data_IF_936033042988
#
_entry.id   IF_936033042988
#
_cell.length_a   1.000
_cell.length_b   1.000
_cell.length_c   1.000
_cell.angle_alpha   90.00
_cell.angle_beta   90.00
_cell.angle_gamma   90.00
#
_symmetry.space_group_name_H-M   'P 1'
#
loop_
_entity.id
_entity.type
_entity.pdbx_description
1 polymer ?
#
# COMPACT_ATOMS: atom_id res chain seq x y z
N UNK A 1 34.14 -40.56 -17.66
CA UNK A 1 32.74 -40.05 -16.77
C UNK A 1 31.86 -40.04 -17.55
N UNK A 2 30.86 -40.72 -17.83
CA UNK A 2 29.74 -40.63 -18.59
C UNK A 2 28.63 -39.78 -18.48
N UNK A 3 27.87 -39.02 -18.91
CA UNK A 3 26.65 -38.36 -19.62
C UNK A 3 25.84 -38.65 -18.60
N UNK A 4 25.51 -39.92 -18.29
CA UNK A 4 24.88 -40.61 -17.48
C UNK A 4 24.89 -40.37 -15.92
N UNK A 5 25.42 -40.05 -15.47
CA UNK A 5 25.98 -39.03 -13.87
C UNK A 5 25.41 -37.99 -14.13
N UNK A 6 25.45 -37.03 -15.46
CA UNK A 6 25.03 -35.78 -15.52
C UNK A 6 23.31 -35.74 -15.70
N UNK A 7 22.69 -36.76 -15.91
CA UNK A 7 21.36 -36.86 -16.38
C UNK A 7 20.41 -37.76 -14.84
N UNK A 8 21.23 -38.17 -14.41
CA UNK A 8 20.89 -39.15 -12.77
C UNK A 8 21.21 -37.41 -11.67
N UNK A 9 21.98 -36.71 -11.97
CA UNK A 9 21.78 -35.05 -11.56
C UNK A 9 20.86 -34.33 -11.90
N UNK A 10 20.39 -34.31 -12.95
CA UNK A 10 19.43 -33.70 -13.48
C UNK A 10 18.00 -34.22 -13.00
N UNK A 11 17.93 -35.41 -12.66
CA UNK A 11 16.64 -36.16 -11.77
C UNK A 11 16.67 -35.57 -10.34
N UNK A 12 17.56 -34.68 -9.82
CA UNK A 12 17.64 -33.97 -8.54
C UNK A 12 16.80 -32.60 -8.74
N UNK A 13 16.00 -32.37 -9.79
CA UNK A 13 14.16 -31.86 -9.43
C UNK A 13 14.48 -30.10 -10.07
N UNK A 14 14.97 -30.05 -11.19
CA UNK A 14 14.60 -28.59 -11.69
C UNK A 14 14.31 -28.35 -13.40
N UNK A 15 13.39 -27.66 -13.43
CA UNK A 15 13.01 -27.66 -15.17
C UNK A 15 13.73 -26.80 -15.74
N UNK A 16 15.05 -27.53 -16.11
CA UNK A 16 16.15 -26.91 -16.81
C UNK A 16 15.88 -26.70 -18.42
N UNK A 17 15.66 -25.68 -18.93
CA UNK A 17 15.51 -25.95 -20.82
C UNK A 17 16.74 -25.37 -21.40
N UNK A 18 17.42 -26.14 -22.31
CA UNK A 18 18.46 -25.27 -22.80
C UNK A 18 18.38 -24.26 -24.00
N UNK A 19 19.09 -23.08 -23.87
CA UNK A 19 19.19 -22.28 -24.97
C UNK A 19 18.70 -22.76 -26.25
N UNK A 20 18.09 -21.35 -27.02
CA UNK A 20 17.50 -22.35 -28.41
C UNK A 20 18.32 -21.48 -29.30
N UNK A 21 19.30 -20.73 -29.21
CA UNK A 21 20.18 -19.95 -30.40
C UNK A 21 21.03 -21.23 -30.47
N UNK A 22 21.52 -21.38 -31.54
CA UNK A 22 22.13 -22.03 -32.44
C UNK A 22 23.74 -22.34 -31.70
N UNK A 23 24.13 -21.52 -31.16
CA UNK A 23 25.76 -21.20 -30.67
C UNK A 23 26.02 -21.48 -29.51
N UNK A 24 24.72 -21.42 -28.55
CA UNK A 24 24.51 -21.50 -26.96
C UNK A 24 24.03 -22.87 -26.52
N UNK A 25 24.83 -23.15 -25.84
CA UNK A 25 24.81 -24.37 -24.82
C UNK A 25 24.90 -24.27 -23.40
N UNK A 26 23.52 -22.71 -22.88
CA UNK A 26 23.48 -22.33 -21.65
C UNK A 26 22.33 -23.27 -21.47
N UNK A 27 22.26 -23.97 -20.36
CA UNK A 27 20.78 -24.26 -19.44
C UNK A 27 19.79 -23.08 -18.91
N UNK A 28 18.83 -22.61 -18.89
CA UNK A 28 18.34 -21.72 -18.28
C UNK A 28 17.75 -22.50 -17.24
N UNK A 29 17.83 -22.19 -15.99
CA UNK A 29 16.65 -22.61 -14.77
C UNK A 29 15.41 -21.70 -14.95
N UNK A 30 14.46 -22.80 -14.14
CA UNK A 30 13.30 -22.28 -14.49
C UNK A 30 12.88 -20.88 -13.64
N UNK A 31 13.51 -20.28 -12.15
CA UNK A 31 13.94 -19.16 -11.80
C UNK A 31 14.61 -18.27 -12.55
N UNK A 32 15.16 -18.64 -13.53
CA UNK A 32 16.08 -17.55 -13.84
C UNK A 32 15.88 -15.96 -14.45
N UNK A 33 14.37 -16.12 -14.75
CA UNK A 33 13.71 -14.86 -14.88
C UNK A 33 12.29 -14.76 -13.91
N UNK A 34 12.61 -15.31 -12.59
CA UNK A 34 11.75 -14.82 -11.79
C UNK A 34 12.06 -13.64 -10.98
N UNK A 35 10.27 -12.78 -10.71
CA UNK A 35 10.96 -11.53 -9.71
C UNK A 35 11.40 -11.59 -9.03
N UNK A 36 11.43 -12.68 -8.15
CA UNK A 36 11.77 -12.59 -6.55
C UNK A 36 13.39 -13.49 -6.60
N UNK A 37 13.66 -14.67 -6.97
CA UNK A 37 14.15 -15.65 -7.08
C UNK A 37 15.93 -15.28 -8.12
N UNK A 38 16.98 -15.26 -7.62
CA UNK A 38 17.82 -15.33 -8.33
C UNK A 38 18.75 -16.28 -8.67
N UNK A 39 19.13 -16.80 -9.64
CA UNK A 39 20.08 -17.83 -10.15
C UNK A 39 21.75 -17.12 -9.81
N UNK A 40 23.03 -17.95 -8.98
CA UNK A 40 24.04 -17.73 -8.89
C UNK A 40 24.88 -18.94 -9.31
N UNK A 41 25.98 -18.89 -8.99
CA UNK A 41 27.33 -19.56 -8.96
C UNK A 41 28.16 -19.30 -7.69
N UNK A 42 28.85 -20.51 -6.92
CA UNK A 42 30.35 -19.82 -6.01
C UNK A 42 29.77 -19.80 -4.81
N UNK A 43 30.59 -19.45 -3.89
CA UNK A 43 30.38 -19.36 -2.28
C UNK A 43 29.35 -18.94 -1.26
N UNK A 44 29.00 -17.87 -2.05
CA UNK A 44 27.49 -16.83 -1.89
C UNK A 44 26.14 -17.34 -2.58
N UNK A 45 26.47 -18.97 -2.85
CA UNK A 45 25.13 -19.33 -3.34
C UNK A 45 23.87 -19.28 -2.01
N UNK A 46 22.85 -18.97 -2.75
CA UNK A 46 21.54 -19.28 -2.14
C UNK A 46 21.05 -19.96 -2.42
N UNK A 47 20.36 -21.75 -2.12
CA UNK A 47 19.37 -22.43 -2.66
C UNK A 47 18.20 -22.01 -2.87
N UNK A 48 17.92 -22.32 -3.95
CA UNK A 48 16.21 -22.23 -4.42
C UNK A 48 15.21 -22.23 -3.24
N UNK A 49 15.35 -23.07 -2.27
CA UNK A 49 14.71 -23.47 -1.14
C UNK A 49 15.16 -22.62 -0.20
N UNK A 50 16.36 -22.15 0.04
CA UNK A 50 16.30 -20.69 1.27
C UNK A 50 15.93 -19.46 0.72
N UNK A 51 16.22 -19.50 -0.95
CA UNK A 51 14.80 -18.05 -1.43
C UNK A 51 13.45 -18.44 -0.91
N UNK A 52 12.57 -19.16 -1.02
CA UNK A 52 11.36 -19.41 -0.74
C UNK A 52 11.62 -19.26 0.58
N UNK A 53 12.08 -19.72 1.21
CA UNK A 53 11.86 -19.44 3.05
C UNK A 53 12.01 -18.35 3.53
N UNK A 54 12.99 -17.20 2.94
CA UNK A 54 13.08 -15.99 2.89
C UNK A 54 11.75 -15.59 2.36
N UNK A 55 11.05 -15.29 1.16
CA UNK A 55 10.06 -15.25 0.41
C UNK A 55 8.62 -15.81 1.57
N UNK A 56 8.19 -16.66 1.79
CA UNK A 56 7.84 -17.07 3.11
C UNK A 56 7.51 -15.94 4.05
N UNK A 57 8.97 -15.96 5.06
CA UNK A 57 9.01 -15.48 5.80
C UNK A 57 8.76 -13.72 5.93
N UNK A 58 8.95 -12.97 4.55
CA UNK A 58 8.44 -11.63 3.68
C UNK A 58 6.63 -11.86 3.87
N UNK A 59 6.48 -12.64 3.35
CA UNK A 59 4.70 -12.94 3.17
C UNK A 59 3.87 -13.11 4.56
N UNK A 60 4.54 -13.45 5.60
CA UNK A 60 4.20 -13.69 6.58
C UNK A 60 4.55 -12.53 7.73
N UNK A 61 5.05 -11.57 7.28
CA UNK A 61 5.20 -10.34 8.01
C UNK A 61 6.57 -10.88 9.45
N UNK A 62 7.71 -11.70 8.84
CA UNK A 62 8.85 -11.49 9.63
C UNK A 62 9.53 -10.23 9.58
N UNK A 63 10.16 -9.96 10.69
CA UNK A 63 10.80 -9.02 11.02
C UNK A 63 12.41 -8.84 10.53
N UNK A 64 12.73 -8.15 9.00
CA UNK A 64 13.77 -8.68 8.82
C UNK A 64 15.27 -8.92 9.19
N UNK A 65 15.25 -8.61 10.23
CA UNK A 65 16.83 -8.73 11.26
C UNK A 65 16.22 -10.11 12.13
N UNK A 66 15.36 -10.81 12.08
CA UNK A 66 15.36 -12.01 12.45
C UNK A 66 15.45 -12.86 11.30
N UNK A 67 14.80 -12.74 10.48
CA UNK A 67 14.81 -13.22 9.01
C UNK A 67 16.22 -14.08 9.39
N UNK A 68 17.66 -13.25 8.69
CA UNK A 68 18.57 -13.81 8.60
C UNK A 68 19.24 -14.92 10.08
N UNK A 69 18.82 -14.85 10.84
CA UNK A 69 18.78 -15.52 11.71
C UNK A 69 18.10 -16.99 11.67
N UNK A 70 17.27 -16.95 11.96
CA UNK A 70 16.15 -17.80 11.29
C UNK A 70 16.43 -18.66 10.12
N UNK A 71 17.14 -18.32 9.10
CA UNK A 71 17.89 -19.30 7.65
C UNK A 71 19.41 -19.24 7.98
N UNK A 72 19.87 -19.00 8.84
CA UNK A 72 21.33 -18.87 8.93
C UNK A 72 22.16 -18.18 7.68
N UNK A 73 21.26 -17.53 7.25
CA UNK A 73 22.06 -16.14 5.97
C UNK A 73 22.26 -15.09 6.36
N UNK A 74 23.82 -14.95 5.68
CA UNK A 74 23.60 -13.01 5.71
C UNK A 74 22.91 -11.94 5.89
N UNK A 75 23.39 -11.39 7.13
CA UNK A 75 22.12 -9.75 6.47
C UNK A 75 22.06 -8.93 5.07
N UNK A 76 22.91 -9.16 4.58
CA UNK A 76 22.73 -8.65 3.11
C UNK A 76 22.10 -9.42 1.86
N UNK A 77 22.45 -10.60 1.99
CA UNK A 77 21.50 -11.87 0.81
C UNK A 77 20.20 -11.50 1.25
N UNK A 78 19.28 -11.78 2.51
CA UNK A 78 18.23 -11.41 3.11
C UNK A 78 17.73 -9.60 2.93
N UNK A 79 18.53 -8.71 3.06
CA UNK A 79 17.99 -7.63 2.49
C UNK A 79 17.94 -7.60 0.69
N UNK A 80 18.53 -7.60 0.27
CA UNK A 80 18.64 -8.26 -1.19
C UNK A 80 17.42 -9.01 -1.84
N UNK A 81 16.73 -10.08 -1.42
CA UNK A 81 16.13 -11.02 -1.33
C UNK A 81 14.49 -10.03 -1.08
N UNK A 82 14.64 -9.49 -0.17
CA UNK A 82 13.29 -8.88 0.64
C UNK A 82 12.92 -7.64 -0.09
N UNK A 83 14.34 -7.21 -0.76
CA UNK A 83 13.96 -5.98 -1.28
C UNK A 83 13.95 -6.18 -2.92
N UNK A 84 13.69 -7.41 -3.53
CA UNK A 84 12.98 -7.74 -5.24
C UNK A 84 11.88 -8.24 -4.52
N UNK A 85 11.50 -8.77 -3.69
CA UNK A 85 10.20 -9.16 -3.12
C UNK A 85 9.19 -7.76 -2.85
N UNK A 86 9.72 -6.75 -2.09
CA UNK A 86 9.17 -5.40 -2.05
C UNK A 86 8.70 -4.59 -3.39
N UNK A 87 9.99 -4.30 -4.75
CA UNK A 87 10.08 -3.89 -5.84
C UNK A 87 8.52 -4.65 -6.26
N UNK A 88 8.84 -6.38 -6.58
CA UNK A 88 7.60 -6.37 -7.45
C UNK A 88 5.92 -6.20 -7.01
N UNK A 89 5.91 -6.65 -5.44
CA UNK A 89 4.68 -6.47 -5.00
C UNK A 89 4.20 -4.54 -4.88
N UNK A 90 5.33 -3.92 -5.12
CA UNK A 90 5.37 -2.59 -5.35
C UNK A 90 4.65 -1.90 -6.74
N UNK A 91 5.15 -3.07 -7.78
CA UNK A 91 4.79 -2.75 -9.30
C UNK A 91 3.19 -3.19 -9.35
N UNK A 92 2.76 -4.42 -8.80
CA UNK A 92 1.61 -4.97 -8.30
C UNK A 92 0.86 -4.05 -7.78
N UNK A 93 0.81 -3.83 -6.82
CA UNK A 93 -0.40 -2.96 -6.48
C UNK A 93 -0.46 -1.95 -6.73
N UNK A 94 0.78 -0.47 -6.84
CA UNK A 94 0.41 0.19 -7.90
C UNK A 94 -0.40 0.03 -9.06
N UNK A 95 -0.18 -1.10 -10.19
CA UNK A 95 -1.09 -1.49 -11.36
C UNK A 95 -2.87 -1.42 -10.70
N UNK A 96 -3.02 -2.83 -9.49
CA UNK A 96 -4.23 -2.57 -9.41
C UNK A 96 -4.83 -1.46 -8.80
N UNK A 97 -3.86 -0.72 -8.10
CA UNK A 97 -4.46 0.54 -7.24
C UNK A 97 -4.64 1.46 -8.95
N UNK A 98 -4.07 1.63 -9.74
CA UNK A 98 -4.64 2.14 -10.62
C UNK A 98 -6.32 1.45 -10.96
N UNK A 99 -6.25 0.74 -11.66
CA UNK A 99 -7.65 -0.23 -12.09
C UNK A 99 -8.29 0.32 -10.99
N UNK A 100 -8.20 0.86 -10.01
CA UNK A 100 -9.20 0.59 -8.51
C UNK A 100 -10.22 1.74 -8.98
N UNK A 101 -11.43 1.13 -8.57
CA UNK A 101 -12.52 2.55 -8.66
C UNK A 101 -13.42 2.40 -7.42
N UNK A 102 -13.92 2.97 -6.45
CA UNK A 102 -14.92 3.07 -5.06
C UNK A 102 -16.34 2.72 -5.46
N UNK A 103 -16.80 1.94 -4.98
CA UNK A 103 -18.50 1.86 -5.10
C UNK A 103 -19.07 1.32 -6.85
N UNK A 104 -19.82 0.77 -6.87
CA UNK A 104 -20.86 0.07 -6.94
C UNK A 104 -21.71 1.02 -8.46
N UNK A 105 -21.92 2.01 -8.21
CA UNK A 105 -22.95 3.35 -8.70
C UNK A 105 -24.59 2.95 -8.48
N UNK A 106 -24.51 1.46 -8.13
CA UNK A 106 -26.33 1.33 -7.50
C UNK A 106 -26.48 1.47 -6.43
N UNK A 107 -25.62 1.54 -5.17
CA UNK A 107 -26.09 1.82 -4.34
C UNK A 107 -24.65 2.88 -3.52
N UNK A 108 -25.46 3.67 -2.20
CA UNK A 108 -24.55 4.40 -1.46
C UNK A 108 -23.58 3.46 -0.93
N UNK A 109 -21.96 3.62 -1.04
CA UNK A 109 -20.75 2.61 -0.56
C UNK A 109 -20.77 4.19 0.74
N UNK A 110 -19.92 3.26 1.79
CA UNK A 110 -19.45 4.72 2.57
C UNK A 110 -17.79 4.16 2.40
N UNK A 111 -17.36 5.27 2.77
CA UNK A 111 -15.60 5.41 2.53
C UNK A 111 -15.10 6.13 3.54
N UNK A 112 -14.12 5.63 3.86
CA UNK A 112 -13.33 7.05 4.92
C UNK A 112 -12.40 7.42 4.03
N UNK A 113 -11.63 8.63 4.63
CA UNK A 113 -10.57 9.19 4.03
C UNK A 113 -9.72 10.07 5.10
N UNK A 114 -8.65 9.56 5.01
CA UNK A 114 -7.41 10.39 6.16
C UNK A 114 -6.20 10.64 5.05
N UNK A 115 -5.10 11.61 6.05
CA UNK A 115 -3.70 12.15 5.65
C UNK A 115 -2.73 11.02 6.79
N UNK A 116 -1.64 10.76 6.50
CA UNK A 116 -0.44 10.31 7.22
C UNK A 116 0.35 10.83 6.96
N UNK A 117 1.24 11.47 8.00
CA UNK A 117 2.67 11.91 7.67
C UNK A 117 3.31 11.44 8.02
N UNK A 118 4.36 10.83 7.59
CA UNK A 118 5.74 10.11 8.05
C UNK A 118 6.73 10.71 7.58
N UNK A 119 7.80 10.67 8.89
CA UNK A 119 9.05 11.67 9.00
C UNK A 119 10.10 10.59 7.71
N UNK A 120 11.38 11.48 6.93
CA UNK A 120 12.07 10.50 6.23
C UNK A 120 12.98 10.73 7.52
N UNK A 121 14.72 10.88 6.75
CA UNK A 121 15.43 10.71 7.04
C UNK A 121 15.53 12.74 7.39
N UNK A 122 16.56 12.73 8.39
CA UNK A 122 17.27 14.48 8.21
C UNK A 122 18.55 14.77 7.71
N UNK A 123 18.40 15.73 6.86
CA UNK A 123 19.93 15.76 6.23
C UNK A 123 20.43 17.20 6.67
N UNK A 124 21.33 17.27 7.48
CA UNK A 124 21.25 18.68 8.46
C UNK A 124 20.22 19.29 9.41
N UNK A 125 19.90 20.64 8.56
CA UNK A 125 18.70 21.02 9.40
C UNK A 125 17.35 21.09 8.33
N UNK A 126 17.57 20.06 7.50
CA UNK A 126 16.14 19.83 6.69
C UNK A 126 16.09 18.06 7.12
N UNK A 127 14.24 18.51 6.82
CA UNK A 127 13.67 16.99 7.40
C UNK A 127 12.62 16.51 6.05
N UNK A 128 12.85 15.62 5.65
CA UNK A 128 12.30 14.72 4.56
C UNK A 128 10.77 14.45 4.78
N UNK A 129 9.38 14.83 4.58
CA UNK A 129 8.33 14.43 4.67
C UNK A 129 7.68 13.72 3.29
N UNK A 130 6.78 12.42 4.00
CA UNK A 130 6.58 11.39 2.63
C UNK A 130 4.64 11.84 3.46
N UNK A 131 4.05 12.37 2.97
CA UNK A 131 2.21 12.32 2.86
C UNK A 131 1.82 11.23 1.71
N UNK A 132 0.58 10.39 3.16
CA UNK A 132 -0.13 9.63 1.89
C UNK A 132 -1.28 10.29 1.98
N UNK A 133 -2.41 10.54 1.35
CA UNK A 133 -4.19 10.23 1.52
C UNK A 133 -3.99 9.02 1.58
N UNK A 134 -4.87 8.61 2.41
CA UNK A 134 -5.68 6.83 2.44
C UNK A 134 -6.91 7.15 1.92
N UNK A 135 -7.58 6.26 1.08
CA UNK A 135 -8.85 6.34 1.06
C UNK A 135 -9.59 4.31 0.85
N UNK A 136 -10.00 4.25 1.84
CA UNK A 136 -11.14 2.64 2.49
C UNK A 136 -12.40 3.07 2.29
N UNK A 137 -13.07 1.88 0.99
CA UNK A 137 -14.18 1.69 1.54
C UNK A 137 -14.89 0.31 2.44
N UNK A 138 -15.42 1.39 3.24
CA UNK A 138 -16.31 0.42 4.62
C UNK A 138 -16.28 -1.49 3.95
N UNK A 139 -16.33 -2.38 4.68
CA UNK A 139 -16.16 -3.58 4.49
C UNK A 139 -15.68 -3.89 3.14
N UNK A 140 -14.89 -3.26 2.75
CA UNK A 140 -13.80 -3.93 1.31
C UNK A 140 -12.08 -3.17 1.59
N UNK A 141 -12.21 -4.19 2.57
CA UNK A 141 -10.41 -4.03 2.30
C UNK A 141 -9.14 -4.24 1.36
N UNK A 142 -9.86 -4.65 0.19
CA UNK A 142 -9.38 -4.36 -1.02
C UNK A 142 -9.06 -3.12 -1.76
N UNK A 143 -10.22 -2.65 -1.32
CA UNK A 143 -10.18 -1.03 -1.83
C UNK A 143 -9.38 0.04 -0.91
N UNK A 144 -8.29 -0.65 -0.07
CA UNK A 144 -7.47 0.57 0.76
C UNK A 144 -6.58 0.89 -0.92
N UNK A 145 -6.51 2.15 -0.83
CA UNK A 145 -5.69 3.45 -1.56
C UNK A 145 -4.63 3.88 -0.81
N UNK A 146 -3.37 4.21 -1.64
CA UNK A 146 -2.74 5.28 -0.74
C UNK A 146 -1.99 5.65 -1.65
N UNK A 147 -2.14 7.29 -2.22
CA UNK A 147 -1.90 8.30 -2.87
C UNK A 147 -1.11 9.22 -2.10
N UNK A 148 0.45 9.06 -2.37
CA UNK A 148 1.61 9.43 -2.23
C UNK A 148 0.64 11.09 -3.06
N UNK A 149 1.11 11.69 -2.04
CA UNK A 149 1.04 13.42 -1.93
C UNK A 149 2.49 13.96 -1.90
N UNK A 150 2.78 15.33 -2.21
CA UNK A 150 4.35 15.67 -2.47
C UNK A 150 4.82 16.13 -1.12
N UNK A 151 6.37 15.40 -1.54
CA UNK A 151 6.96 14.76 -0.58
C UNK A 151 7.23 16.69 -0.01
N UNK A 152 7.02 17.23 1.27
CA UNK A 152 7.65 18.12 1.53
C UNK A 152 8.99 17.94 2.30
N UNK A 153 9.68 19.02 2.33
CA UNK A 153 11.01 18.64 2.99
C UNK A 153 10.52 20.56 4.14
N UNK A 154 10.95 20.17 5.22
CA UNK A 154 11.03 21.43 6.43
C UNK A 154 12.05 21.54 7.22
N UNK A 155 12.26 22.88 7.35
CA UNK A 155 13.65 23.24 8.19
C UNK A 155 13.17 22.65 9.79
N UNK A 156 14.06 22.72 10.29
CA UNK A 156 14.08 22.61 11.80
C UNK A 156 14.80 23.93 12.41
N UNK A 157 13.37 24.48 12.90
CA UNK A 157 13.14 25.69 13.65
C UNK A 157 14.03 25.57 15.06
N UNK A 158 14.80 26.16 14.99
CA UNK A 158 15.67 26.82 16.47
C UNK A 158 14.38 27.31 17.57
N UNK A 159 14.14 26.97 18.39
CA UNK A 159 13.61 27.66 19.56
C UNK A 159 14.90 28.31 20.40
N UNK A 160 14.51 29.23 20.86
CA UNK A 160 15.05 30.42 21.59
C UNK A 160 15.86 29.49 22.91
N UNK A 161 15.67 28.20 22.87
CA UNK A 161 16.47 27.64 23.90
C UNK A 161 17.62 26.54 23.25
N UNK A 162 17.75 26.55 21.60
CA UNK A 162 18.76 26.32 21.25
C UNK A 162 18.26 24.78 20.63
N UNK A 163 16.95 24.34 21.17
CA UNK A 163 16.31 22.72 20.83
C UNK A 163 15.30 22.62 19.51
N UNK A 164 15.55 22.57 18.52
CA UNK A 164 15.40 22.66 17.06
C UNK A 164 14.18 21.73 16.98
N UNK A 165 12.58 21.79 16.58
CA UNK A 165 11.55 21.00 16.04
C UNK A 165 11.54 21.20 14.63
N UNK A 166 11.23 19.92 14.00
CA UNK A 166 10.50 19.74 12.54
C UNK A 166 9.63 20.37 12.37
N UNK A 167 9.11 21.26 11.87
CA UNK A 167 7.36 21.31 11.20
C UNK A 167 6.92 20.48 10.28
N UNK A 168 5.60 19.88 10.83
CA UNK A 168 5.34 18.71 9.67
C UNK A 168 4.55 19.17 8.86
N UNK A 169 4.61 18.95 7.57
CA UNK A 169 3.82 19.23 6.82
C UNK A 169 2.49 19.65 7.08
N UNK A 170 1.96 20.64 6.88
CA UNK A 170 0.41 21.07 6.83
C UNK A 170 -0.78 20.03 6.06
N UNK A 171 -1.69 19.66 6.88
CA UNK A 171 -3.10 19.30 6.41
C UNK A 171 -3.10 19.42 4.42
N UNK A 172 -3.82 17.98 3.62
CA UNK A 172 -4.10 18.38 2.62
C UNK A 172 -4.63 19.26 1.86
N UNK A 173 -4.04 20.00 0.93
CA UNK A 173 -4.44 21.19 0.38
C UNK A 173 -5.89 21.03 -0.66
N UNK A 174 -6.20 21.60 -0.94
CA UNK A 174 -7.67 21.74 -1.88
C UNK A 174 -7.32 21.05 -3.15
N UNK A 175 -6.16 21.49 -3.49
CA UNK A 175 -5.75 21.28 -5.28
C UNK A 175 -5.30 20.10 -4.91
N UNK A 176 -4.38 19.38 -4.41
CA UNK A 176 -4.55 18.10 -3.78
C UNK A 176 -5.77 16.96 -3.60
N UNK A 177 -6.49 17.34 -3.06
CA UNK A 177 -7.50 16.77 -2.81
C UNK A 177 -8.70 16.74 -3.85
N UNK A 178 -8.49 17.81 -4.95
CA UNK A 178 -9.52 17.74 -5.87
C UNK A 178 -8.85 17.05 -6.83
N UNK A 179 -7.62 16.62 -7.06
CA UNK A 179 -7.11 15.42 -7.97
C UNK A 179 -7.38 14.06 -7.65
N UNK A 180 -7.29 13.71 -6.16
CA UNK A 180 -7.35 12.37 -5.71
C UNK A 180 -9.22 12.23 -6.18
N UNK A 181 -9.61 13.13 -5.47
CA UNK A 181 -11.05 13.11 -5.11
C UNK A 181 -11.83 12.60 -6.47
N UNK A 182 -11.10 13.27 -7.85
CA UNK A 182 -11.53 13.24 -8.93
C UNK A 182 -11.10 12.10 -9.72
N UNK A 183 -9.99 11.45 -9.90
CA UNK A 183 -9.64 10.39 -10.11
C UNK A 183 -9.94 8.90 -9.36
N UNK A 184 -10.18 8.97 -8.25
CA UNK A 184 -11.11 7.96 -7.15
C UNK A 184 -12.53 7.90 -7.34
N UNK A 185 -12.94 8.98 -6.97
CA UNK A 185 -14.27 9.03 -6.27
C UNK A 185 -15.32 9.44 -7.11
N UNK A 186 -15.26 10.88 -8.12
CA UNK A 186 -16.05 10.79 -9.12
C UNK A 186 -17.15 10.38 -9.81
N UNK A 187 -18.05 10.70 -9.79
CA UNK A 187 -19.24 10.46 -10.68
C UNK A 187 -19.05 9.12 -9.91
N UNK A 188 -19.44 8.92 -8.46
CA UNK A 188 -19.70 7.28 -7.92
C UNK A 188 -20.89 7.84 -6.56
N UNK A 189 -21.63 7.19 -6.39
CA UNK A 189 -22.49 7.22 -4.94
C UNK A 189 -21.69 7.16 -3.55
N UNK A 190 -20.74 8.27 -2.86
CA UNK A 190 -20.08 7.75 -1.86
C UNK A 190 -20.43 8.27 -0.87
N UNK A 191 -20.57 7.80 0.14
CA UNK A 191 -20.77 8.99 0.92
C UNK A 191 -19.45 8.91 2.09
N UNK A 192 -18.53 9.97 1.88
CA UNK A 192 -17.53 10.01 2.49
C UNK A 192 -17.17 10.53 4.06
N UNK A 193 -17.13 10.09 4.55
CA UNK A 193 -16.16 9.99 6.12
C UNK A 193 -14.78 10.39 6.05
N UNK A 194 -14.82 11.71 6.81
CA UNK A 194 -13.67 12.72 6.64
C UNK A 194 -13.39 13.41 7.96
N UNK A 195 -12.09 13.48 8.58
CA UNK A 195 -11.74 14.66 9.61
C UNK A 195 -12.30 15.68 8.89
N UNK A 196 -11.92 16.78 10.16
CA UNK A 196 -12.76 18.45 10.06
C UNK A 196 -11.85 19.28 9.01
N UNK A 197 -10.71 18.98 7.84
CA UNK A 197 -9.95 19.52 6.86
C UNK A 197 -10.66 20.53 6.25
N UNK A 198 -10.20 21.41 5.68
CA UNK A 198 -10.88 22.82 5.17
C UNK A 198 -10.89 21.96 3.56
N UNK A 199 -10.12 20.88 3.36
CA UNK A 199 -9.74 20.24 1.87
C UNK A 199 -11.35 19.51 1.45
N UNK A 200 -11.78 18.80 2.15
CA UNK A 200 -12.68 17.62 2.53
C UNK A 200 -14.07 18.68 2.28
N UNK A 201 -14.41 19.43 3.21
CA UNK A 201 -15.09 20.60 3.76
C UNK A 201 -15.74 21.22 2.39
N UNK A 202 -14.96 22.20 1.48
CA UNK A 202 -15.12 22.69 0.73
C UNK A 202 -14.97 22.95 -0.84
N UNK A 203 -14.18 21.33 -1.52
CA UNK A 203 -13.47 21.26 -2.57
C UNK A 203 -14.98 20.10 -2.25
N UNK A 204 -15.92 20.14 -3.50
CA UNK A 204 -16.97 19.03 -4.03
C UNK A 204 -16.77 18.22 -5.20
N UNK A 205 -16.51 16.78 -5.05
CA UNK A 205 -16.37 16.15 -5.85
C UNK A 205 -17.85 15.25 -6.52
N UNK A 206 -17.99 16.03 -7.52
CA UNK A 206 -19.26 14.91 -8.07
C UNK A 206 -19.69 13.90 -8.00
N UNK A 207 -20.73 13.52 -7.17
CA UNK A 207 -21.62 12.16 -6.36
C UNK A 207 -21.07 11.96 -4.75
N UNK A 208 -19.85 12.80 -4.81
CA UNK A 208 -19.60 12.83 -3.05
C UNK A 208 -20.44 13.17 -2.56
N UNK A 209 -20.64 12.80 -1.63
CA UNK A 209 -21.27 13.31 0.21
C UNK A 209 -20.54 13.32 1.40
N UNK A 210 -19.60 14.27 1.63
CA UNK A 210 -18.99 14.28 2.88
C UNK A 210 -19.83 14.57 4.45
N UNK A 211 -18.98 13.31 4.85
CA UNK A 211 -19.34 13.78 6.61
C UNK A 211 -18.69 13.78 7.43
N UNK A 212 -18.02 14.66 7.56
CA UNK A 212 -17.15 15.40 8.17
C UNK A 212 -17.31 14.97 9.89
N UNK A 213 -16.39 14.92 10.65
CA UNK A 213 -16.49 14.05 12.28
C UNK A 213 -15.87 15.60 13.04
N UNK A 214 -16.68 15.72 13.75
CA UNK A 214 -16.91 17.22 14.50
C UNK A 214 -16.42 16.91 15.91
N UNK A 215 -15.37 16.56 16.31
CA UNK A 215 -14.68 16.32 17.97
C UNK A 215 -14.76 17.45 18.66
N UNK A 216 -16.32 17.66 18.46
CA UNK A 216 -17.01 18.95 19.48
C UNK A 216 -17.13 18.12 20.82
N UNK A 217 -17.08 17.08 21.31
CA UNK A 217 -17.72 16.60 22.60
C UNK A 217 -16.42 15.65 22.68
N UNK A 218 -16.40 16.26 24.66
CA UNK A 218 -15.31 15.57 25.51
C UNK A 218 -15.59 13.66 25.71
N UNK A 219 -16.77 13.41 25.23
CA UNK A 219 -17.33 12.13 25.09
C UNK A 219 -17.82 11.78 23.79
N UNK A 220 -17.23 11.20 22.40
CA UNK A 220 -17.73 11.04 21.46
C UNK A 220 -18.64 9.50 21.39
N UNK A 221 -19.81 9.40 21.22
CA UNK A 221 -20.40 8.33 21.18
C UNK A 221 -20.22 7.52 19.94
N UNK A 222 -19.46 6.44 19.95
CA UNK A 222 -18.98 5.99 18.74
C UNK A 222 -20.01 5.13 18.41
N UNK A 223 -20.58 4.27 19.01
CA UNK A 223 -21.71 3.55 19.05
C UNK A 223 -22.67 3.74 18.34
N UNK A 224 -23.24 4.79 18.33
CA UNK A 224 -24.36 5.44 17.74
C UNK A 224 -24.17 5.70 16.53
N UNK A 225 -25.67 5.38 15.49
CA UNK A 225 -25.83 5.12 14.31
C UNK A 225 -26.47 6.86 14.22
N UNK A 226 -26.27 7.00 12.99
CA UNK A 226 -26.63 8.45 12.83
C UNK A 226 -27.49 7.93 11.21
N UNK A 227 -28.56 8.80 10.89
CA UNK A 227 -29.68 8.83 9.60
C UNK A 227 -28.81 10.12 8.65
N UNK A 228 -28.80 9.30 7.78
CA UNK A 228 -28.11 10.64 6.37
C UNK A 228 -29.44 9.93 5.46
N UNK A 229 -29.51 10.93 4.47
CA UNK A 229 -30.42 11.12 3.41
C UNK A 229 -29.77 11.78 1.96
N UNK A 230 -29.30 10.52 1.57
CA UNK A 230 -28.71 10.40 0.08
C UNK A 230 -29.96 10.70 -1.33
N UNK A 231 -29.52 11.31 -1.95
CA UNK A 231 -30.04 11.51 -3.15
C UNK A 231 -30.04 10.05 -3.83
N UNK A 232 -31.02 9.86 -4.45
CA UNK A 232 -31.20 8.60 -5.66
C UNK A 232 -30.69 8.58 -6.74
N UNK A 233 -30.23 10.13 -7.24
CA UNK A 233 -29.28 10.29 -7.94
C UNK A 233 -27.97 10.94 -7.65
N UNK A 234 -26.73 10.46 -8.25
CA UNK A 234 -25.69 10.62 -7.26
C UNK A 234 -25.02 12.10 -7.91
N UNK A 235 -25.75 12.34 -9.67
CA UNK A 235 -25.63 14.19 -9.59
C UNK A 235 -26.16 14.71 -8.83
N UNK A 236 -26.94 14.60 -8.14
CA UNK A 236 -27.74 15.56 -6.98
C UNK A 236 -27.28 15.84 -5.53
N UNK A 237 -26.16 15.16 -5.56
CA UNK A 237 -25.18 15.05 -4.29
C UNK A 237 -25.00 15.87 -3.38
N UNK A 238 -24.54 17.35 -4.14
CA UNK A 238 -24.79 18.62 -3.66
C UNK A 238 -26.19 19.81 -3.70
N UNK A 239 -27.27 19.03 -4.18
CA UNK A 239 -28.22 19.52 -4.40
C UNK A 239 -28.75 19.68 -2.80
N UNK A 240 -29.20 21.10 -2.44
CA UNK A 240 -29.86 20.98 -0.85
C UNK A 240 -31.53 20.85 -1.44
N UNK A 241 -32.08 20.74 -0.28
CA UNK A 241 -33.77 20.39 -0.26
C UNK A 241 -34.53 19.53 -1.02
N UNK A 242 -33.72 17.82 -1.44
CA UNK A 242 -34.51 17.57 -2.38
C UNK A 242 -35.82 17.12 -1.47
N UNK A 243 -36.42 16.77 -2.88
CA UNK A 243 -37.68 16.17 -2.22
C UNK A 243 -37.55 14.39 -1.37
N UNK A 244 -38.70 14.06 -0.43
CA UNK A 244 -38.35 12.53 0.32
C UNK A 244 -38.30 11.71 -0.87
N UNK A 245 -39.25 11.60 -1.65
CA UNK A 245 -39.16 11.10 -3.25
C UNK A 245 -37.84 10.54 -4.05
N UNK A 246 -37.24 11.42 -3.91
CA UNK A 246 -35.79 11.33 -5.01
C UNK A 246 -34.83 11.14 -3.25
N UNK A 247 -35.34 10.74 -2.19
CA UNK A 247 -33.47 10.63 -1.14
C UNK A 247 -33.61 9.21 -0.50
N UNK A 248 -32.57 8.50 -0.21
CA UNK A 248 -32.74 7.32 0.43
C UNK A 248 -32.26 7.31 1.57
N UNK A 249 -32.66 7.16 2.26
CA UNK A 249 -32.53 7.22 4.03
C UNK A 249 -31.38 5.82 4.04
N UNK A 250 -30.33 6.49 4.89
CA UNK A 250 -29.13 5.33 4.68
C UNK A 250 -28.32 6.03 6.78
N UNK A 251 -28.72 4.74 7.73
CA UNK A 251 -28.26 4.79 9.22
C UNK A 251 -26.10 4.37 8.99
N UNK A 252 -25.32 5.09 9.79
CA UNK A 252 -24.01 4.69 9.29
C UNK A 252 -23.64 5.31 10.85
N UNK A 253 -22.56 4.49 11.08
CA UNK A 253 -21.75 4.69 12.37
C UNK A 253 -20.78 6.02 11.84
N UNK A 254 -20.38 6.95 12.66
CA UNK A 254 -19.59 8.12 12.06
C UNK A 254 -17.96 7.84 12.67
N UNK A 255 -17.13 8.58 11.56
CA UNK A 255 -15.90 8.51 11.91
C UNK A 255 -14.80 7.81 10.77
N UNK A 256 -13.67 8.18 11.41
CA UNK A 256 -12.51 7.40 10.50
C UNK A 256 -11.45 6.49 11.03
N UNK A 257 -12.07 6.11 11.68
CA UNK A 257 -12.20 4.82 12.84
C UNK A 257 -10.81 3.52 12.02
N UNK A 258 -11.46 3.34 10.91
CA UNK A 258 -10.75 2.46 10.07
C UNK A 258 -9.82 2.59 9.43
N UNK A 259 -9.45 4.08 8.81
CA UNK A 259 -8.24 4.43 8.23
C UNK A 259 -7.15 4.92 9.56
N UNK A 260 -8.00 5.10 10.82
CA UNK A 260 -7.27 5.88 11.59
C UNK A 260 -6.16 4.21 11.80
N UNK A 261 -7.03 3.30 12.11
CA UNK A 261 -6.21 1.74 12.26
C UNK A 261 -5.41 1.19 11.66
N UNK A 262 -5.91 1.35 10.09
CA UNK A 262 -4.82 0.95 9.15
C UNK A 262 -3.43 1.93 9.34
N UNK A 263 -3.30 3.38 9.87
CA UNK A 263 -2.38 4.40 9.88
C UNK A 263 -1.39 3.43 10.92
N UNK A 264 -2.21 3.29 12.32
CA UNK A 264 -1.53 3.00 13.24
C UNK A 264 -1.18 1.76 12.97
N UNK A 265 -1.57 0.37 12.43
CA UNK A 265 -0.68 -0.84 12.04
C UNK A 265 0.51 -0.54 11.08
N UNK A 266 0.33 0.35 10.20
CA UNK A 266 1.56 0.82 9.35
C UNK A 266 2.62 1.47 10.23
N UNK A 267 2.64 1.93 11.68
CA UNK A 267 3.17 2.69 11.92
C UNK A 267 4.22 1.32 13.18
N UNK A 268 3.02 0.75 13.23
CA UNK A 268 3.56 -0.45 14.08
C UNK A 268 4.75 -1.61 13.54
N UNK A 269 4.09 -1.57 11.75
CA UNK A 269 5.13 -2.59 11.04
C UNK A 269 6.48 -1.63 10.79
N UNK A 270 6.77 -0.46 10.76
CA UNK A 270 7.94 -0.43 10.84
C UNK A 270 7.77 0.81 9.65
N UNK A 271 7.10 1.49 9.63
CA UNK A 271 7.26 2.86 8.77
C UNK A 271 7.62 3.73 9.95
N UNK A 272 8.82 4.25 9.86
CA UNK A 272 9.29 4.66 11.43
C UNK A 272 8.75 5.49 11.92
N UNK A 273 8.56 5.38 13.57
CA UNK A 273 7.69 6.44 13.88
C UNK A 273 8.56 7.97 14.19
N UNK A 274 9.89 7.54 13.94
CA UNK A 274 10.49 9.15 13.71
C UNK A 274 12.06 8.71 13.58
N UNK A 275 12.44 9.33 12.96
CA UNK A 275 14.23 9.37 12.57
C UNK A 275 15.15 8.63 12.13
N UNK A 276 15.05 7.25 11.74
CA UNK A 276 15.89 6.47 10.82
C UNK A 276 15.47 5.42 9.96
N UNK A 277 14.50 5.58 8.95
CA UNK A 277 13.77 5.39 7.75
C UNK A 277 15.13 5.71 7.01
N UNK A 278 15.67 4.37 6.17
CA UNK A 278 16.29 4.95 4.72
C UNK A 278 15.01 5.23 3.80
N UNK A 279 14.97 6.65 3.19
CA UNK A 279 14.65 7.32 2.67
C UNK A 279 13.77 6.59 1.54
N UNK A 280 14.60 5.70 0.63
CA UNK A 280 14.64 4.80 -0.42
C UNK A 280 13.36 4.21 -0.45
N UNK A 281 13.37 3.46 0.50
CA UNK A 281 12.38 2.75 0.76
C UNK A 281 11.15 2.66 1.24
N UNK A 282 10.78 3.80 1.62
CA UNK A 282 9.53 4.39 2.15
C UNK A 282 8.16 3.46 1.83
N UNK A 283 8.01 4.41 0.14
CA UNK A 283 7.13 3.65 -0.26
C UNK A 283 6.65 2.04 -0.84
N UNK A 284 7.52 1.32 -1.07
CA UNK A 284 7.83 -0.15 -0.89
C UNK A 284 7.14 -0.79 -0.06
N UNK A 285 8.05 -0.39 1.45
CA UNK A 285 6.93 -0.35 2.38
C UNK A 285 5.90 -0.19 3.02
N UNK A 286 4.95 0.76 2.26
CA UNK A 286 3.43 1.01 2.43
C UNK A 286 3.09 0.73 1.27
N UNK A 287 3.11 0.21 0.17
CA UNK A 287 2.90 -1.00 -0.92
C UNK A 287 3.02 -2.21 -0.35
N UNK A 288 3.89 -2.42 0.16
CA UNK A 288 3.91 -4.09 0.66
C UNK A 288 2.87 -3.84 1.79
N UNK A 289 2.88 -3.07 2.56
CA UNK A 289 1.57 -2.91 3.82
C UNK A 289 0.20 -3.09 3.59
N UNK A 290 0.19 -2.62 2.27
CA UNK A 290 -1.41 -2.26 1.45
C UNK A 290 -1.36 -3.54 0.86
N UNK A 291 -0.77 -4.21 0.39
CA UNK A 291 -0.77 -5.54 -0.02
C UNK A 291 -1.52 -6.70 0.86
N UNK A 292 -0.43 -6.48 1.81
CA UNK A 292 -0.71 -7.73 3.22
C UNK A 292 -2.14 -6.88 3.72
N UNK A 293 -2.61 -5.84 3.58
CA UNK A 293 -3.59 -5.13 3.66
C UNK A 293 -5.52 -5.81 2.95
N UNK A 294 -4.80 -6.03 1.93
CA UNK A 294 -5.93 -6.65 0.46
C UNK A 294 -5.65 -8.10 0.75
N UNK A 295 -4.58 -8.93 1.45
CA UNK A 295 -4.83 -10.40 1.39
C UNK A 295 -4.98 -10.94 3.06
N UNK A 296 -5.44 -10.04 3.84
CA UNK A 296 -5.21 -10.25 5.22
C UNK A 296 -6.03 -11.33 5.37
N UNK A 297 -7.33 -11.75 4.81
CA UNK A 297 -7.70 -13.05 5.05
C UNK A 297 -7.75 -13.67 4.14
N UNK A 298 -6.57 -13.69 3.38
CA UNK A 298 -6.49 -15.09 2.13
C UNK A 298 -5.22 -15.77 2.63
N UNK A 299 -5.11 -16.94 1.77
CA UNK A 299 -3.39 -17.65 2.13
C UNK A 299 -2.55 -16.57 1.15
N UNK A 300 -1.70 -16.23 1.63
CA UNK A 300 -0.59 -15.16 1.10
C UNK A 300 0.03 -15.58 0.46
N UNK A 301 0.38 -16.86 0.37
CA UNK A 301 1.77 -17.56 -0.41
C UNK A 301 0.44 -18.17 -1.44
N UNK A 302 -0.68 -18.29 -1.77
CA UNK A 302 -1.42 -18.28 -2.94
C UNK A 302 -1.41 -17.37 -3.60
N UNK A 303 -1.76 -15.67 -3.05
CA UNK A 303 -1.52 -14.51 -3.47
C UNK A 303 -0.17 -14.17 -4.16
N UNK A 304 0.74 -14.44 -3.50
CA UNK A 304 2.20 -13.84 -4.48
C UNK A 304 2.03 -14.49 -5.89
N UNK A 305 1.34 -15.79 -5.96
CA UNK A 305 1.26 -15.94 -7.37
C UNK A 305 0.08 -14.98 -8.12
N UNK A 306 -0.46 -14.29 -8.16
CA UNK A 306 -1.07 -13.01 -8.68
C UNK A 306 0.14 -12.69 -9.23
N UNK A 307 1.19 -11.82 -8.27
CA UNK A 307 2.32 -11.12 -8.44
C UNK A 307 3.02 -11.37 -9.14
N UNK A 308 3.50 -13.41 -9.42
CA UNK A 308 4.36 -13.61 -10.51
C UNK A 308 3.89 -13.58 -11.79
N UNK A 309 2.30 -14.11 -11.74
CA UNK A 309 1.36 -13.53 -12.99
C UNK A 309 1.74 -12.19 -14.06
N UNK A 310 1.34 -11.08 -12.77
CA UNK A 310 1.64 -9.61 -13.16
C UNK A 310 3.01 -9.53 -13.71
N UNK A 311 3.79 -9.85 -13.01
CA UNK A 311 5.31 -9.78 -13.56
C UNK A 311 5.67 -10.53 -14.73
N UNK A 312 5.04 -11.45 -15.22
CA UNK A 312 5.51 -12.52 -16.20
C UNK A 312 4.80 -11.80 -17.85
N UNK A 313 3.37 -11.50 -17.22
CA UNK A 313 2.87 -10.89 -18.18
C UNK A 313 3.38 -9.28 -18.43
N UNK A 314 3.58 -8.81 -17.63
CA UNK A 314 4.76 -7.42 -18.02
C UNK A 314 6.24 -7.72 -18.76
N UNK A 315 6.73 -9.00 -19.35
CA UNK A 315 7.39 -8.84 -19.77
C UNK A 315 7.60 -9.58 -20.73
N UNK A 316 6.41 -9.60 -21.40
CA UNK A 316 6.31 -10.44 -22.57
C UNK A 316 5.29 -9.17 -23.90
N UNK A 317 4.97 -7.89 -23.27
CA UNK A 317 5.25 -6.89 -24.01
C UNK A 317 6.12 -6.20 -24.01
#
# INVERSE_FOLDING_TARGET
>A
MSESRLIKLLLALGFVRKCQAKTCHKYVLPHAQHPFFCTGWGQSFISLRQQVLVLFCNVTRVDTGKIHVLMGLGAKAVQTLSARWRRAVTAYVQRQQEAQLFGNLRTWVQAEVDEVTVRGKKSGKQVTWFQYCGLLERGNRKSLTFVEMRVKSTSVELNGKGKGFAVSPGSISKKEWKQIGFRYLKNRKILLHCDGARAYRYVQIPGVITDSVRHKRPNPIYTATWKHRLPRDYRKAHVKGLPKDQVDTVWVKKGTQLIDNVWRQLKLIGVPKSTKADEGNIDERVREFQWHHWHAEQDKFAAVGDIVRAACKARRL
#
